data_IF_120949453229
#
_entry.id   IF_120949453229
#
_cell.length_a   1.000
_cell.length_b   1.000
_cell.length_c   1.000
_cell.angle_alpha   90.00
_cell.angle_beta   90.00
_cell.angle_gamma   90.00
#
_symmetry.space_group_name_H-M   'P 1'
#
loop_
_entity.id
_entity.type
_entity.pdbx_description
1 polymer ?
#
# COMPACT_ATOMS: atom_id res chain seq x y z
N UNK A 1 11.32 -4.75 -2.61
CA UNK A 1 10.04 -4.80 -1.82
C UNK A 1 10.94 -3.61 -0.76
N UNK A 2 9.92 -2.91 0.03
CA UNK A 2 10.76 -2.04 0.83
C UNK A 2 9.25 -1.32 1.84
N UNK A 3 9.28 -0.79 3.02
CA UNK A 3 8.32 -0.37 3.65
C UNK A 3 7.90 1.07 3.77
N UNK A 4 6.75 1.52 3.63
CA UNK A 4 6.32 2.80 2.66
C UNK A 4 5.07 3.02 3.58
N UNK A 5 5.01 4.29 3.90
CA UNK A 5 3.84 4.94 4.93
C UNK A 5 2.78 6.33 3.96
N UNK A 6 1.97 5.79 3.49
CA UNK A 6 1.13 6.56 2.24
C UNK A 6 -0.15 6.94 3.03
N UNK A 7 -0.38 7.93 2.96
CA UNK A 7 -2.15 7.88 3.09
C UNK A 7 -2.98 7.70 1.83
N UNK A 8 -3.82 6.24 2.51
CA UNK A 8 -5.15 6.28 1.15
C UNK A 8 -6.31 7.43 1.44
N UNK A 9 -6.61 7.46 0.33
CA UNK A 9 -8.33 8.22 0.11
C UNK A 9 -8.97 7.24 -1.11
N UNK A 10 -10.22 6.59 -0.16
CA UNK A 10 -11.18 6.14 -0.34
C UNK A 10 -11.52 7.17 -1.61
N UNK A 11 -12.21 6.25 -2.88
CA UNK A 11 -13.56 7.14 -3.33
C UNK A 11 -14.67 7.16 -2.84
N UNK A 12 -15.47 8.08 -2.70
CA UNK A 12 -16.83 8.64 -2.55
C UNK A 12 -17.86 8.81 -3.38
N UNK A 13 -17.73 8.57 -4.74
CA UNK A 13 -18.59 8.21 -5.78
C UNK A 13 -19.81 7.60 -5.64
N UNK A 14 -20.89 8.06 -5.98
CA UNK A 14 -22.30 6.86 -5.60
C UNK A 14 -22.09 5.65 -6.03
N UNK A 15 -21.49 5.45 -7.28
CA UNK A 15 -21.04 4.09 -7.60
C UNK A 15 -19.99 3.81 -7.46
N UNK A 16 -19.34 4.10 -6.01
CA UNK A 16 -17.84 3.57 -5.76
C UNK A 16 -17.81 2.29 -5.66
N UNK A 17 -16.82 1.63 -5.79
CA UNK A 17 -16.74 0.04 -5.25
C UNK A 17 -16.31 0.48 -3.96
N UNK A 18 -16.95 -0.92 -3.56
CA UNK A 18 -16.37 -0.91 -1.55
C UNK A 18 -14.73 -0.67 -1.55
N UNK A 19 -14.21 -0.45 -0.02
CA UNK A 19 -13.07 0.01 0.10
C UNK A 19 -12.04 -1.27 -0.30
N UNK A 20 -12.50 -2.47 0.23
CA UNK A 20 -11.91 -3.72 -0.32
C UNK A 20 -11.23 -3.67 -1.74
N UNK A 21 -12.43 -3.57 -2.22
CA UNK A 21 -12.50 -3.38 -4.34
C UNK A 21 -11.47 -2.78 -4.76
N UNK A 22 -11.37 -1.28 -4.14
CA UNK A 22 -10.52 -0.33 -4.34
C UNK A 22 -9.58 -0.67 -3.94
N UNK A 23 -9.43 -1.11 -2.78
CA UNK A 23 -7.85 -1.08 -2.60
C UNK A 23 -7.07 -1.96 -3.11
N UNK A 24 -8.03 -3.38 -3.76
CA UNK A 24 -7.26 -4.41 -4.89
C UNK A 24 -7.15 -3.87 -6.56
N UNK A 25 -7.69 -2.60 -7.04
CA UNK A 25 -7.65 -2.36 -7.87
C UNK A 25 -6.14 -1.28 -7.60
N UNK A 26 -5.75 -0.89 -6.43
CA UNK A 26 -4.55 -0.01 -5.79
C UNK A 26 -3.36 -1.29 -6.23
N UNK A 27 -3.49 -2.48 -6.56
CA UNK A 27 -2.69 -3.66 -6.12
C UNK A 27 -2.21 -3.71 -4.48
N UNK A 28 -3.04 -3.22 -3.85
CA UNK A 28 -2.74 -3.51 -2.44
C UNK A 28 -3.55 -4.35 -1.83
N UNK A 29 -2.94 -5.64 -0.85
CA UNK A 29 -3.49 -6.17 -0.23
C UNK A 29 -3.39 -6.14 1.25
N UNK A 30 -4.77 -6.42 1.85
CA UNK A 30 -4.83 -5.56 2.90
C UNK A 30 -4.28 -6.91 4.55
N UNK A 31 -3.53 -5.97 5.61
CA UNK A 31 -2.99 -7.01 6.22
C UNK A 31 -4.49 -7.59 7.31
N UNK A 32 -5.59 -6.80 7.44
CA UNK A 32 -6.55 -6.75 8.11
C UNK A 32 -8.16 -6.29 7.08
N UNK A 33 -8.88 -6.93 6.82
CA UNK A 33 -9.86 -6.42 6.38
C UNK A 33 -11.22 -6.16 7.46
N UNK A 34 -11.06 -5.81 8.76
CA UNK A 34 -11.16 -5.06 9.65
C UNK A 34 -11.06 -3.80 9.80
N UNK A 35 -9.56 -3.70 9.87
CA UNK A 35 -9.25 -2.41 9.42
C UNK A 35 -7.90 -2.36 9.63
N UNK A 36 -7.79 -1.72 8.01
CA UNK A 36 -6.37 -1.97 7.10
C UNK A 36 -5.74 -0.78 7.64
N UNK A 37 -4.74 -0.96 8.76
CA UNK A 37 -3.20 -0.13 8.79
C UNK A 37 -2.28 -0.07 7.79
N UNK A 38 -2.34 -1.41 7.20
CA UNK A 38 -1.17 -1.82 6.69
C UNK A 38 -1.62 -2.85 5.83
N UNK A 39 -1.17 -2.80 4.21
CA UNK A 39 -1.41 -3.31 3.26
C UNK A 39 0.18 -3.49 2.31
N UNK A 40 -0.25 -4.63 1.78
CA UNK A 40 0.86 -5.12 0.80
C UNK A 40 0.98 -5.44 -0.32
N UNK A 41 2.27 -4.96 -1.43
CA UNK A 41 1.93 -5.40 -2.55
C UNK A 41 1.35 -6.64 -3.08
N UNK A 42 0.95 -7.04 -4.15
CA UNK A 42 1.00 -8.16 -4.73
C UNK A 42 2.70 -9.08 -4.65
N UNK A 43 3.20 -8.22 -5.22
CA UNK A 43 4.53 -8.33 -5.74
C UNK A 43 5.73 -8.76 -4.53
N UNK A 44 5.52 -7.60 -3.39
CA UNK A 44 6.10 -8.01 -2.45
C UNK A 44 5.46 -9.60 -1.47
N UNK A 45 4.28 -10.04 -2.01
CA UNK A 45 3.67 -11.12 -1.32
C UNK A 45 4.38 -12.46 -2.16
N UNK A 46 3.94 -12.48 -3.72
CA UNK A 46 5.01 -13.09 -4.48
C UNK A 46 6.22 -13.25 -3.99
N UNK A 47 7.44 -12.57 -3.95
CA UNK A 47 8.98 -12.46 -2.80
C UNK A 47 8.57 -13.09 -2.07
N UNK A 48 7.58 -12.66 -0.79
CA UNK A 48 8.13 -13.24 0.25
C UNK A 48 7.34 -14.76 0.24
N UNK A 49 6.34 -15.49 -0.86
CA UNK A 49 6.36 -16.93 -1.19
C UNK A 49 7.56 -17.42 -1.24
N UNK A 50 8.36 -17.20 -2.35
CA UNK A 50 9.33 -17.65 -2.75
C UNK A 50 10.48 -17.91 -1.53
N UNK A 51 10.80 -16.81 -1.05
CA UNK A 51 11.66 -16.66 0.12
C UNK A 51 11.34 -17.64 0.86
N UNK A 52 9.95 -17.84 1.56
CA UNK A 52 9.14 -18.77 2.71
C UNK A 52 9.63 -20.29 1.74
N UNK A 53 9.27 -20.50 0.81
CA UNK A 53 9.78 -21.45 0.22
C UNK A 53 10.86 -21.63 0.06
N UNK A 54 11.96 -21.19 -0.92
CA UNK A 54 13.08 -21.39 -1.17
C UNK A 54 13.94 -21.57 0.37
N UNK A 55 14.01 -20.73 1.21
CA UNK A 55 14.87 -20.45 2.44
C UNK A 55 14.18 -20.78 4.08
N UNK A 56 12.97 -21.24 3.56
CA UNK A 56 11.85 -21.44 5.01
C UNK A 56 12.28 -19.92 5.65
N UNK A 57 12.18 -18.59 5.30
CA UNK A 57 11.98 -17.50 5.87
C UNK A 57 10.29 -17.33 6.38
N UNK A 58 10.56 -16.90 7.66
CA UNK A 58 9.75 -16.98 8.75
C UNK A 58 8.67 -15.14 8.26
N UNK A 59 7.46 -14.79 7.99
CA UNK A 59 6.94 -13.51 7.99
C UNK A 59 7.68 -12.48 8.45
N UNK A 60 8.76 -12.99 9.80
CA UNK A 60 8.77 -11.73 10.97
C UNK A 60 10.19 -11.82 10.44
N UNK A 61 11.23 -12.73 9.71
CA UNK A 61 11.79 -11.97 9.32
C UNK A 61 12.17 -11.63 8.36
N UNK A 62 11.35 -11.97 7.09
CA UNK A 62 11.12 -11.63 5.90
C UNK A 62 10.60 -9.73 6.57
N UNK A 63 9.83 -9.50 7.06
CA UNK A 63 9.32 -7.95 8.08
C UNK A 63 10.88 -7.66 8.31
N UNK A 64 11.45 -8.20 8.87
CA UNK A 64 12.27 -7.74 9.44
C UNK A 64 13.82 -7.11 8.62
N UNK A 65 14.07 -8.24 7.23
CA UNK A 65 14.76 -7.78 6.07
C UNK A 65 14.00 -6.52 5.41
N UNK A 66 12.92 -6.04 5.05
CA UNK A 66 12.06 -5.21 4.53
C UNK A 66 12.65 -3.92 5.57
N UNK A 67 12.19 -4.33 6.65
CA UNK A 67 12.61 -2.81 7.71
C UNK A 67 13.84 -2.50 7.17
N UNK A 68 15.01 -3.27 7.60
CA UNK A 68 16.49 -2.95 7.32
C UNK A 68 16.79 -2.12 5.82
N UNK A 69 16.37 -2.90 5.00
CA UNK A 69 15.97 -2.42 3.55
C UNK A 69 15.47 -0.82 3.23
N UNK A 70 14.55 -0.54 4.08
CA UNK A 70 13.63 0.63 4.24
C UNK A 70 14.90 1.32 5.11
N UNK A 71 15.25 1.41 6.01
CA UNK A 71 16.00 1.94 6.82
C UNK A 71 18.14 1.69 5.93
N UNK A 72 18.24 1.14 5.37
CA UNK A 72 19.19 1.36 4.89
C UNK A 72 18.76 2.86 3.24
N UNK A 73 17.82 2.56 3.01
CA UNK A 73 17.83 3.46 1.46
C UNK A 73 17.02 4.81 1.73
N UNK A 74 16.82 4.95 3.08
CA UNK A 74 15.87 5.99 3.79
C UNK A 74 16.28 5.99 5.53
N UNK A 75 17.65 6.48 5.54
CA UNK A 75 17.90 6.95 7.16
C UNK A 75 17.49 8.20 7.90
N UNK A 76 16.74 8.78 7.09
CA UNK A 76 16.11 9.77 7.43
C UNK A 76 14.35 9.57 7.46
N UNK A 77 13.78 8.89 7.15
CA UNK A 77 12.39 8.46 7.06
C UNK A 77 11.89 7.92 8.63
N UNK A 78 12.56 7.68 9.39
CA UNK A 78 12.37 6.98 10.77
C UNK A 78 11.01 8.16 11.39
N UNK A 79 9.97 7.64 10.68
CA UNK A 79 8.30 7.98 11.40
C UNK A 79 8.65 9.57 12.07
N UNK A 80 7.44 10.68 11.53
CA UNK A 80 7.01 11.44 11.62
C UNK A 80 5.74 11.93 10.92
N UNK A 81 4.35 11.37 11.76
CA UNK A 81 3.14 12.14 11.29
C UNK A 81 3.34 13.55 11.35
N UNK A 82 3.04 14.49 10.40
CA UNK A 82 3.21 15.89 10.54
C UNK A 82 3.14 16.29 9.23
N UNK A 83 1.59 16.53 8.67
CA UNK A 83 1.19 17.66 7.15
C UNK A 83 2.05 17.17 6.32
N UNK A 84 1.57 16.66 5.17
CA UNK A 84 1.64 17.08 3.86
C UNK A 84 -0.08 17.39 3.28
N UNK A 85 0.54 18.28 2.31
CA UNK A 85 -0.44 19.26 1.67
C UNK A 85 -1.44 18.48 0.66
N UNK A 86 -2.39 18.88 0.73
CA UNK A 86 -3.11 18.13 -0.30
C UNK A 86 -2.77 18.44 -1.79
N UNK A 87 -2.21 17.29 -2.36
CA UNK A 87 -1.56 17.72 -3.86
C UNK A 87 -0.68 16.72 -3.77
N UNK A 88 -1.05 15.82 -5.05
CA UNK A 88 -0.40 14.74 -5.91
C UNK A 88 0.19 13.42 -5.10
N UNK A 89 -0.89 12.51 -4.63
CA UNK A 89 -0.64 10.88 -4.80
C UNK A 89 -2.00 10.78 -4.80
N UNK A 90 -3.41 11.46 -4.96
CA UNK A 90 -4.95 11.03 -4.48
C UNK A 90 -4.29 9.93 -6.25
N UNK A 91 -4.86 8.34 -5.87
CA UNK A 91 -5.40 7.56 -7.25
C UNK A 91 -6.69 8.61 -7.20
N UNK A 92 -6.39 8.96 -8.90
CA UNK A 92 -8.14 9.50 -9.73
C UNK A 92 -8.81 8.16 -9.91
N UNK A 93 -10.00 8.30 -9.41
CA UNK A 93 -10.58 7.14 -9.32
C UNK A 93 -11.23 7.45 -11.19
N UNK A 94 -11.02 5.95 -11.61
CA UNK A 94 -11.07 6.06 -13.22
C UNK A 94 -12.83 5.62 -13.39
N UNK A 95 -13.64 5.44 -12.48
CA UNK A 95 -14.89 5.32 -12.62
C UNK A 95 -15.41 7.09 -12.06
N UNK A 96 -14.88 7.89 -11.84
CA UNK A 96 -15.90 9.32 -11.58
C UNK A 96 -16.16 9.67 -13.12
N UNK A 97 -16.94 9.70 -13.51
CA UNK A 97 -17.39 10.37 -14.76
C UNK A 97 -15.96 11.91 -14.74
N UNK A 98 -15.27 11.93 -15.57
CA UNK A 98 -14.44 13.65 -15.76
C UNK A 98 -15.72 13.94 -16.02
N UNK A 99 -15.82 15.55 -15.29
CA UNK A 99 -16.85 16.12 -15.87
C UNK A 99 -16.16 16.96 -16.88
N UNK A 100 -16.87 16.82 -18.04
CA UNK A 100 -16.78 17.40 -19.61
C UNK A 100 -15.34 17.65 -20.29
N UNK A 101 -15.12 16.49 -21.26
CA UNK A 101 -14.39 16.88 -22.53
C UNK A 101 -16.22 16.98 -23.26
N UNK A 102 -16.32 18.37 -23.12
CA UNK A 102 -17.23 18.92 -24.03
C UNK A 102 -16.81 19.33 -25.28
#
# INVERSE_FOLDING_TARGET
SSIHIMPIRFCQCPDARTQDEQMFEMGMFPASFARPKMAFTFALLNDFILDNLECGTSAMNYYSKLRRITSSMFPHLVMVSTNLVLGELALFCPACPQPSMS
#
